data_IF_955944393345
#
_entry.id   IF_955944393345
#
_cell.length_a   1.000
_cell.length_b   1.000
_cell.length_c   1.000
_cell.angle_alpha   90.00
_cell.angle_beta   90.00
_cell.angle_gamma   90.00
#
_symmetry.space_group_name_H-M   'P 1'
#
loop_
_entity.id
_entity.type
_entity.pdbx_description
1 polymer ?
#
# COMPACT_ATOMS: atom_id res chain seq x y z
N UNK A 1 7.25 -36.45 -4.74
CA UNK A 1 6.61 -37.41 -5.92
C UNK A 1 5.87 -36.82 -6.92
N UNK A 2 5.15 -36.07 -7.00
CA UNK A 2 4.79 -35.09 -8.18
C UNK A 2 5.99 -34.76 -8.75
N UNK A 3 6.62 -33.53 -7.77
CA UNK A 3 7.70 -32.97 -8.11
C UNK A 3 8.97 -33.63 -8.74
N UNK A 4 8.59 -35.13 -8.44
CA UNK A 4 9.64 -36.11 -9.15
C UNK A 4 9.21 -36.52 -10.67
N UNK A 5 8.17 -36.48 -11.13
CA UNK A 5 7.49 -36.71 -12.83
C UNK A 5 7.06 -35.99 -13.29
N UNK A 6 7.90 -34.61 -12.87
CA UNK A 6 7.24 -33.59 -13.60
C UNK A 6 5.67 -33.16 -14.31
N UNK A 7 4.79 -33.84 -13.17
CA UNK A 7 3.84 -33.74 -13.79
C UNK A 7 3.06 -32.62 -13.87
N UNK A 8 2.14 -32.01 -14.76
CA UNK A 8 1.22 -31.09 -14.77
C UNK A 8 0.69 -30.61 -13.46
N UNK A 9 0.32 -29.11 -13.45
CA UNK A 9 -0.50 -28.83 -12.27
C UNK A 9 -2.04 -29.21 -11.65
N UNK A 10 -2.87 -29.25 -13.55
CA UNK A 10 -3.92 -30.19 -13.60
C UNK A 10 -3.83 -31.31 -13.24
N UNK A 11 -3.05 -31.84 -13.77
CA UNK A 11 -2.84 -33.59 -13.61
C UNK A 11 -3.21 -33.80 -12.15
N UNK A 12 -2.19 -32.98 -11.49
CA UNK A 12 -2.19 -33.34 -9.42
C UNK A 12 -3.10 -33.18 -9.12
N UNK A 13 -4.31 -31.78 -9.17
CA UNK A 13 -5.05 -31.79 -8.92
C UNK A 13 -6.61 -32.64 -8.97
N UNK A 14 -6.68 -33.20 -9.99
CA UNK A 14 -7.13 -34.46 -10.80
C UNK A 14 -7.19 -35.76 -9.61
N UNK A 15 -5.81 -36.45 -9.71
CA UNK A 15 -5.25 -36.83 -8.69
C UNK A 15 -5.75 -36.95 -7.43
N UNK A 16 -5.95 -35.13 -6.54
CA UNK A 16 -6.09 -35.12 -5.36
C UNK A 16 -7.51 -35.62 -5.49
N UNK A 17 -8.81 -35.02 -6.47
CA UNK A 17 -9.88 -35.37 -6.57
C UNK A 17 -10.35 -36.71 -6.68
N UNK A 18 -9.57 -37.74 -7.06
CA UNK A 18 -9.60 -38.96 -6.96
C UNK A 18 -9.79 -39.41 -5.59
N UNK A 19 -8.66 -39.18 -4.84
CA UNK A 19 -8.23 -39.45 -3.48
C UNK A 19 -8.92 -38.88 -2.63
N UNK A 20 -9.53 -37.54 -2.93
CA UNK A 20 -11.29 -37.13 -1.95
C UNK A 20 -12.00 -37.93 -1.64
N UNK A 21 -12.66 -38.59 -3.14
CA UNK A 21 -13.51 -39.35 -3.34
C UNK A 21 -14.59 -38.63 -3.16
N UNK A 22 -15.84 -38.28 -3.01
CA UNK A 22 -17.21 -37.58 -2.29
C UNK A 22 -16.76 -36.30 -2.11
N UNK A 23 -16.05 -36.42 -1.46
CA UNK A 23 -15.80 -35.13 -0.70
C UNK A 23 -15.54 -34.21 -1.55
N UNK A 24 -15.87 -32.90 -1.21
CA UNK A 24 -15.71 -31.46 -2.00
C UNK A 24 -13.56 -31.20 -1.44
N UNK A 25 -13.36 -30.78 -2.80
CA UNK A 25 -11.69 -30.37 -2.74
C UNK A 25 -11.88 -29.02 -2.06
N UNK A 26 -11.41 -28.79 -1.03
CA UNK A 26 -10.54 -26.83 -0.78
C UNK A 26 -9.23 -26.82 -0.34
N UNK A 27 -9.44 -25.91 -1.86
CA UNK A 27 -8.15 -25.59 -1.63
C UNK A 27 -7.63 -23.95 -0.85
N UNK A 28 -7.10 -23.65 -0.09
CA UNK A 28 -6.97 -22.32 0.73
C UNK A 28 -5.26 -21.49 0.36
N UNK A 29 -4.99 -20.89 0.03
CA UNK A 29 -3.87 -19.87 0.24
C UNK A 29 -4.73 -18.35 -0.28
N UNK A 30 -3.68 -17.57 0.90
CA UNK A 30 -3.99 -16.03 0.92
C UNK A 30 -2.84 -15.81 -0.31
N UNK A 31 -2.41 -16.50 -1.23
CA UNK A 31 -1.09 -16.01 -2.57
C UNK A 31 -1.83 -15.96 -3.32
N UNK A 32 -2.98 -16.52 -3.92
CA UNK A 32 -3.21 -16.67 -5.34
C UNK A 32 -4.08 -14.84 -5.29
N UNK A 33 -4.07 -14.29 -4.37
CA UNK A 33 -5.16 -12.78 -4.45
C UNK A 33 -3.96 -11.74 -4.98
N UNK A 34 -2.86 -12.53 -4.99
CA UNK A 34 -1.97 -11.60 -5.47
C UNK A 34 -1.61 -11.61 -7.07
N UNK A 35 -1.78 -12.55 -7.78
CA UNK A 35 -1.83 -12.73 -8.81
C UNK A 35 -3.11 -13.08 -9.42
N UNK A 36 -3.44 -12.50 -10.68
CA UNK A 36 -5.26 -12.55 -11.18
C UNK A 36 -4.99 -13.02 -12.02
N UNK A 37 -3.72 -13.67 -12.72
CA UNK A 37 -3.42 -14.69 -13.58
C UNK A 37 -3.88 -15.96 -13.29
N UNK A 38 -3.20 -16.41 -11.63
CA UNK A 38 -3.58 -17.28 -11.12
C UNK A 38 -4.94 -17.52 -10.18
N UNK A 39 -6.10 -16.39 -10.11
CA UNK A 39 -7.20 -16.89 -9.87
C UNK A 39 -8.13 -16.86 -11.00
N UNK A 40 -7.51 -16.63 -12.83
CA UNK A 40 -8.59 -17.06 -13.88
C UNK A 40 -8.00 -18.19 -14.39
N UNK A 41 -7.01 -19.09 -13.86
CA UNK A 41 -6.42 -20.41 -14.27
C UNK A 41 -7.01 -21.15 -13.34
N UNK A 42 -7.96 -20.90 -12.15
CA UNK A 42 -9.17 -21.69 -11.39
C UNK A 42 -10.35 -21.97 -12.63
N UNK A 43 -10.65 -21.19 -13.29
CA UNK A 43 -11.83 -21.07 -14.48
C UNK A 43 -11.39 -22.15 -15.78
N UNK A 44 -10.14 -22.24 -15.95
CA UNK A 44 -9.58 -22.68 -17.20
C UNK A 44 -9.39 -24.35 -16.78
N UNK A 45 -9.43 -24.86 -15.55
CA UNK A 45 -8.97 -26.16 -15.06
C UNK A 45 -10.33 -26.51 -14.57
N UNK A 46 -11.10 -25.90 -13.99
CA UNK A 46 -12.31 -26.75 -12.81
C UNK A 46 -13.46 -26.47 -13.56
N UNK A 47 -14.35 -27.56 -13.85
CA UNK A 47 -15.63 -26.89 -14.11
C UNK A 47 -16.36 -26.62 -13.17
N UNK A 48 -17.04 -25.26 -13.52
CA UNK A 48 -17.55 -24.56 -12.66
C UNK A 48 -17.30 -24.14 -11.31
N UNK A 49 -15.96 -24.11 -10.58
CA UNK A 49 -15.35 -23.74 -9.42
C UNK A 49 -16.40 -22.70 -8.87
N UNK A 50 -16.21 -23.13 -6.95
CA UNK A 50 -16.66 -22.05 -6.14
C UNK A 50 -15.72 -21.34 -5.24
N UNK A 51 -16.00 -20.27 -4.94
CA UNK A 51 -14.93 -19.11 -5.14
C UNK A 51 -15.66 -18.52 -3.33
N UNK A 52 -15.03 -19.08 -2.39
CA UNK A 52 -14.97 -18.91 -0.60
C UNK A 52 -14.21 -17.11 -0.53
N UNK A 53 -14.72 -15.88 -0.86
CA UNK A 53 -14.57 -14.67 -0.68
C UNK A 53 -14.52 -14.39 1.10
N UNK A 54 -13.09 -14.93 1.98
CA UNK A 54 -12.93 -14.64 3.00
C UNK A 54 -12.15 -13.17 3.66
N UNK A 55 -13.38 -12.36 3.73
CA UNK A 55 -12.88 -10.80 4.12
C UNK A 55 -12.78 -10.90 6.01
N UNK A 56 -11.51 -10.15 6.05
CA UNK A 56 -11.48 -9.54 7.45
C UNK A 56 -11.13 -7.65 7.33
N UNK A 57 -11.47 -7.45 8.36
CA UNK A 57 -11.37 -5.99 8.68
C UNK A 57 -9.64 -5.32 8.28
N UNK A 58 -9.50 -4.19 7.47
CA UNK A 58 -7.91 -4.09 7.08
C UNK A 58 -7.25 -3.86 8.26
N UNK A 59 -7.22 -2.88 8.95
CA UNK A 59 -6.82 -2.98 10.09
C UNK A 59 -6.56 -3.98 11.09
N UNK A 60 -7.41 -4.87 11.81
CA UNK A 60 -6.77 -6.26 11.76
C UNK A 60 -5.88 -7.30 11.12
N UNK A 61 -6.25 -7.20 9.83
CA UNK A 61 -5.47 -7.80 8.85
C UNK A 61 -3.74 -7.51 8.56
N UNK A 62 -3.67 -6.10 8.89
CA UNK A 62 -2.35 -4.89 8.90
C UNK A 62 -1.72 -5.57 10.36
N UNK A 63 -2.18 -5.52 11.19
CA UNK A 63 -1.97 -5.35 12.62
C UNK A 63 -1.32 -6.80 12.81
N UNK A 64 -2.07 -8.12 12.02
CA UNK A 64 -2.18 -9.81 12.27
C UNK A 64 -0.78 -9.66 10.92
N UNK A 65 -0.34 -8.67 10.21
CA UNK A 65 0.54 -9.28 8.87
C UNK A 65 1.71 -8.79 9.68
N UNK A 66 1.69 -7.15 10.35
CA UNK A 66 3.22 -7.23 11.47
C UNK A 66 3.42 -7.75 12.70
N UNK A 67 2.33 -8.41 13.76
CA UNK A 67 2.63 -9.13 14.20
C UNK A 67 3.21 -10.39 14.38
N UNK A 68 3.09 -11.09 12.92
CA UNK A 68 3.15 -12.66 11.75
C UNK A 68 4.70 -12.16 11.76
N UNK A 69 5.36 -11.07 11.42
CA UNK A 69 6.53 -10.53 10.56
C UNK A 69 6.30 -11.06 9.51
N UNK A 70 5.49 -10.83 8.40
CA UNK A 70 4.99 -11.22 7.20
C UNK A 70 6.13 -10.53 5.81
N UNK A 71 6.25 -8.93 6.68
CA UNK A 71 7.40 -8.69 5.58
C UNK A 71 8.88 -9.48 5.34
N UNK A 72 8.97 -9.48 6.28
CA UNK A 72 10.54 -10.22 6.18
C UNK A 72 10.67 -11.47 4.90
N UNK A 73 9.19 -12.06 4.87
CA UNK A 73 8.87 -13.17 3.76
C UNK A 73 9.17 -12.07 2.37
N UNK A 74 8.40 -11.08 1.92
CA UNK A 74 8.63 -10.35 0.83
C UNK A 74 8.80 -9.26 1.50
N UNK A 75 10.72 -8.57 1.15
CA UNK A 75 10.97 -7.41 1.56
C UNK A 75 10.59 -6.63 0.24
N UNK A 76 9.42 -5.65 0.40
CA UNK A 76 9.20 -4.58 -0.30
C UNK A 76 10.27 -2.86 0.13
N UNK A 77 10.48 -2.23 -0.20
CA UNK A 77 11.16 -0.78 -0.09
C UNK A 77 9.81 -0.14 0.36
N UNK A 78 8.98 -0.45 1.17
CA UNK A 78 8.15 0.51 2.14
C UNK A 78 8.24 -0.24 3.45
N UNK A 79 7.20 0.90 4.25
CA UNK A 79 7.10 0.64 5.69
C UNK A 79 6.35 -0.68 5.71
N UNK A 80 6.29 -1.40 6.65
CA UNK A 80 5.87 -2.78 7.34
C UNK A 80 4.54 -2.68 7.07
N UNK A 81 3.70 -1.51 7.74
CA UNK A 81 2.53 -0.89 7.66
C UNK A 81 1.58 -0.53 6.04
N UNK A 82 2.70 -0.36 5.29
CA UNK A 82 2.54 0.27 4.35
C UNK A 82 2.32 -0.95 2.86
N UNK A 83 3.43 -1.25 3.35
CA UNK A 83 3.42 -3.09 2.29
C UNK A 83 2.29 -4.01 2.49
N UNK A 84 1.61 -4.03 4.15
CA UNK A 84 0.50 -4.94 4.33
C UNK A 84 -0.71 -4.79 4.26
N UNK A 85 -0.88 -3.33 4.39
CA UNK A 85 -1.80 -2.24 3.39
C UNK A 85 -1.69 -2.79 2.01
N UNK A 86 -0.94 -3.13 1.28
CA UNK A 86 -0.87 -2.97 0.08
C UNK A 86 -1.13 -4.87 -0.41
N UNK A 87 -0.28 -4.99 0.46
CA UNK A 87 -1.26 -6.47 0.19
C UNK A 87 -2.61 -6.74 0.46
N UNK A 88 -3.30 -6.35 1.57
CA UNK A 88 -4.53 -6.26 1.60
C UNK A 88 -5.30 -5.79 0.37
N UNK A 89 -5.22 -4.69 0.04
CA UNK A 89 -5.75 -3.65 -1.07
C UNK A 89 -5.49 -4.50 -1.98
N UNK A 90 -3.98 -4.52 -2.78
CA UNK A 90 -4.59 -5.39 -3.75
C UNK A 90 -4.79 -6.77 -4.25
N UNK A 91 -4.74 -7.74 -2.92
CA UNK A 91 -5.58 -9.43 -2.94
C UNK A 91 -6.65 -8.63 -3.12
N UNK A 92 -7.35 -7.74 -2.30
CA UNK A 92 -9.17 -8.23 -2.55
C UNK A 92 -9.44 -7.41 -3.69
N UNK A 93 -8.74 -6.09 -4.34
CA UNK A 93 -9.23 -6.07 -5.93
C UNK A 93 -8.96 -6.94 -6.55
N UNK A 94 -8.15 -7.57 -6.59
CA UNK A 94 -7.96 -8.52 -7.80
C UNK A 94 -9.10 -9.96 -7.61
N UNK A 95 -9.31 -9.92 -6.26
CA UNK A 95 -10.76 -11.11 -6.00
C UNK A 95 -11.64 -10.56 -6.67
N UNK A 96 -11.89 -9.16 -6.28
CA UNK A 96 -13.04 -8.36 -6.65
C UNK A 96 -13.31 -8.75 -8.42
N UNK A 97 -12.55 -7.88 -9.17
CA UNK A 97 -12.11 -8.44 -10.39
C UNK A 97 -12.58 -9.55 -10.64
N UNK A 98 -11.99 -10.72 -10.66
CA UNK A 98 -11.75 -11.81 -11.08
C UNK A 98 -13.54 -12.62 -10.46
N UNK A 99 -13.89 -12.22 -9.92
CA UNK A 99 -15.02 -12.18 -9.40
C UNK A 99 -16.45 -11.65 -9.63
N UNK A 100 -16.13 -10.29 -10.48
CA UNK A 100 -16.93 -9.74 -10.90
C UNK A 100 -17.71 -10.25 -12.42
N UNK A 101 -16.80 -11.41 -13.17
CA UNK A 101 -16.75 -12.28 -14.17
C UNK A 101 -17.54 -13.79 -13.91
N UNK A 102 -17.31 -14.15 -12.67
CA UNK A 102 -18.07 -14.89 -12.18
C UNK A 102 -19.45 -15.19 -11.56
N UNK A 103 -20.29 -15.88 -11.92
CA UNK A 103 -22.02 -16.16 -11.51
C UNK A 103 -22.14 -16.35 -10.49
N UNK A 104 -23.07 -15.28 -9.95
CA UNK A 104 -23.67 -15.14 -8.36
C UNK A 104 -23.19 -16.73 -7.85
N UNK A 105 -24.23 -17.07 -8.22
CA UNK A 105 -24.39 -18.57 -7.62
C UNK A 105 -22.71 -19.37 -7.37
N UNK A 106 -21.89 -19.01 -7.92
CA UNK A 106 -20.30 -19.64 -7.71
C UNK A 106 -19.80 -18.95 -6.94
N UNK A 107 -20.43 -17.72 -6.31
CA UNK A 107 -19.21 -17.05 -5.06
C UNK A 107 -20.44 -16.77 -3.57
N UNK A 108 -19.58 -17.23 -2.78
CA UNK A 108 -20.24 -16.66 -1.66
C UNK A 108 -19.03 -15.67 -0.50
N UNK A 109 -19.03 -14.59 -0.32
CA UNK A 109 -18.33 -13.37 0.67
C UNK A 109 -18.83 -14.25 1.65
N UNK A 110 -17.72 -13.89 2.72
CA UNK A 110 -17.98 -14.57 4.41
C UNK A 110 -16.88 -13.63 5.31
N UNK A 111 -17.37 -12.95 5.97
CA UNK A 111 -16.76 -11.82 6.97
C UNK A 111 -16.10 -12.53 7.77
N UNK A 112 -14.67 -12.43 8.31
CA UNK A 112 -14.37 -13.09 9.48
C UNK A 112 -14.46 -12.71 10.67
N UNK A 113 -15.16 -11.35 11.38
CA UNK A 113 -15.96 -11.15 12.50
C UNK A 113 -16.93 -11.94 12.24
N UNK A 114 -18.15 -12.24 11.42
CA UNK A 114 -19.34 -12.91 11.89
C UNK A 114 -18.66 -14.16 12.00
N UNK A 115 -17.97 -14.91 11.28
CA UNK A 115 -17.32 -16.18 11.31
C UNK A 115 -16.95 -16.45 13.20
N UNK A 116 -16.34 -15.51 13.71
CA UNK A 116 -15.96 -15.72 14.97
C UNK A 116 -16.79 -15.40 16.05
N UNK A 117 -17.58 -14.10 15.67
CA UNK A 117 -19.04 -13.97 16.48
C UNK A 117 -19.86 -15.15 16.62
N UNK A 118 -20.09 -15.50 15.11
CA UNK A 118 -21.53 -16.46 15.45
C UNK A 118 -20.84 -17.46 14.43
N UNK A 119 -20.09 -18.27 14.57
CA UNK A 119 -19.79 -19.44 14.19
C UNK A 119 -20.80 -20.57 13.56
N UNK A 120 -22.13 -20.46 13.90
CA UNK A 120 -22.61 -21.69 13.60
C UNK A 120 -23.52 -20.91 12.24
N UNK A 121 -23.92 -19.82 12.64
CA UNK A 121 -24.91 -19.13 11.44
C UNK A 121 -24.18 -18.65 10.45
N UNK A 122 -22.59 -18.40 10.54
CA UNK A 122 -21.87 -18.31 9.15
C UNK A 122 -21.36 -19.58 8.42
N UNK A 123 -21.09 -20.69 9.10
CA UNK A 123 -21.22 -22.06 8.87
C UNK A 123 -22.72 -22.44 8.17
N UNK A 124 -23.60 -22.25 8.56
CA UNK A 124 -24.73 -22.67 7.68
C UNK A 124 -25.03 -22.04 6.40
N UNK A 125 -25.09 -20.34 6.51
CA UNK A 125 -24.17 -19.58 5.22
C UNK A 125 -23.79 -20.42 4.06
N UNK A 126 -22.36 -20.60 4.74
CA UNK A 126 -21.42 -21.21 3.71
C UNK A 126 -22.23 -23.27 3.34
N UNK A 127 -22.27 -23.33 4.33
CA UNK A 127 -22.68 -25.03 4.21
C UNK A 127 -23.75 -25.00 2.95
N UNK A 128 -25.12 -23.90 2.78
CA UNK A 128 -26.32 -24.05 2.03
C UNK A 128 -25.45 -23.63 0.99
N UNK A 129 -24.47 -22.51 0.67
CA UNK A 129 -23.97 -22.14 -0.23
C UNK A 129 -23.31 -23.57 -1.14
N UNK A 130 -22.73 -24.45 -0.16
CA UNK A 130 -21.49 -25.78 -0.89
C UNK A 130 -22.74 -26.83 -1.08
N UNK A 131 -23.71 -26.70 -0.83
CA UNK A 131 -24.72 -27.63 -1.42
C UNK A 131 -24.08 -28.58 -0.06
N UNK A 132 -24.45 -28.55 1.14
CA UNK A 132 -23.82 -29.54 2.18
C UNK A 132 -24.73 -28.94 3.93
N UNK A 133 -24.07 -30.29 4.86
CA UNK A 133 -24.80 -29.75 5.75
C UNK A 133 -24.08 -29.68 6.79
N UNK A 134 -24.32 -29.12 7.95
CA UNK A 134 -23.28 -28.67 8.92
C UNK A 134 -22.95 -29.64 9.89
N UNK A 135 -21.67 -30.25 10.04
CA UNK A 135 -21.34 -31.31 10.93
C UNK A 135 -20.96 -29.93 12.30
N UNK A 136 -21.09 -30.99 13.61
CA UNK A 136 -20.69 -30.32 14.41
C UNK A 136 -19.20 -29.75 14.99
N UNK A 137 -18.42 -31.22 13.70
CA UNK A 137 -16.82 -30.87 13.48
C UNK A 137 -16.44 -29.49 13.24
N UNK A 138 -17.65 -28.90 12.38
CA UNK A 138 -17.12 -27.68 11.51
C UNK A 138 -16.93 -26.63 12.72
N UNK A 139 -17.57 -26.39 13.93
CA UNK A 139 -18.10 -25.74 15.36
C UNK A 139 -16.48 -26.00 16.46
N UNK A 140 -15.77 -27.32 16.29
CA UNK A 140 -14.47 -27.37 16.87
C UNK A 140 -13.63 -27.78 16.22
N UNK A 141 -12.58 -26.28 15.64
CA UNK A 141 -11.32 -26.84 14.97
C UNK A 141 -10.14 -27.51 15.49
N UNK A 142 -10.31 -27.24 16.78
CA UNK A 142 -9.59 -27.57 17.75
C UNK A 142 -9.36 -28.79 18.19
N UNK A 143 -10.46 -29.37 17.94
CA UNK A 143 -10.88 -31.13 17.75
C UNK A 143 -10.09 -32.22 16.57
N UNK A 144 -9.65 -33.21 17.20
CA UNK A 144 -9.71 -34.41 16.15
C UNK A 144 -8.29 -33.79 15.32
N UNK A 145 -8.33 -34.91 14.04
CA UNK A 145 -6.96 -34.91 13.03
C UNK A 145 -7.14 -33.83 12.38
N UNK A 146 -6.92 -32.83 12.20
CA UNK A 146 -6.98 -31.51 11.08
C UNK A 146 -5.75 -30.95 10.06
N UNK A 147 -4.88 -32.40 9.94
CA UNK A 147 -3.87 -32.29 9.45
C UNK A 147 -2.61 -30.82 9.66
N UNK A 148 -3.57 -30.10 11.06
CA UNK A 148 -2.37 -29.10 11.88
C UNK A 148 -1.31 -29.75 12.29
N UNK A 149 -1.45 -30.65 12.82
CA UNK A 149 0.10 -31.28 13.58
C UNK A 149 1.23 -31.56 12.62
N UNK A 150 2.45 -31.16 13.26
CA UNK A 150 3.88 -30.97 12.79
C UNK A 150 4.83 -30.00 11.77
N UNK A 151 3.70 -29.10 11.59
CA UNK A 151 3.98 -27.84 10.90
C UNK A 151 5.17 -26.94 11.50
N UNK A 152 6.39 -27.42 12.58
CA UNK A 152 7.02 -27.09 13.34
C UNK A 152 8.64 -26.04 12.06
N UNK A 153 8.84 -26.60 11.85
CA UNK A 153 10.23 -26.14 10.52
C UNK A 153 9.62 -26.09 9.18
N UNK A 154 9.15 -26.20 8.26
CA UNK A 154 8.91 -26.18 6.97
C UNK A 154 7.23 -25.27 7.04
N UNK A 155 6.70 -25.78 7.80
CA UNK A 155 4.89 -25.20 7.73
C UNK A 155 5.08 -23.79 7.69
N UNK A 156 5.30 -22.78 8.57
CA UNK A 156 5.22 -21.55 8.51
C UNK A 156 4.91 -20.79 7.09
N UNK A 157 5.22 -21.34 6.31
CA UNK A 157 5.01 -20.34 4.74
C UNK A 157 3.45 -20.44 4.44
N UNK A 158 2.38 -21.58 4.99
CA UNK A 158 1.22 -21.86 4.47
C UNK A 158 0.33 -21.28 5.23
N UNK A 159 -0.05 -21.12 6.59
CA UNK A 159 -0.88 -21.35 7.86
C UNK A 159 -0.76 -20.25 8.66
N UNK A 160 -1.80 -19.82 9.16
CA UNK A 160 -1.58 -19.14 10.70
C UNK A 160 -0.62 -19.72 11.86
N UNK A 161 0.49 -19.27 11.92
CA UNK A 161 1.58 -19.57 12.93
C UNK A 161 1.04 -19.81 14.39
N UNK A 162 -0.40 -18.80 14.89
CA UNK A 162 -0.69 -18.80 16.06
C UNK A 162 -1.76 -19.46 15.76
N UNK A 163 -2.23 -19.90 15.18
CA UNK A 163 -3.55 -21.29 15.28
C UNK A 163 -3.15 -22.01 16.94
N UNK A 164 -2.60 -22.80 16.94
CA UNK A 164 -2.15 -23.90 17.70
C UNK A 164 -1.92 -22.77 19.34
N UNK A 165 -1.93 -21.68 19.52
CA UNK A 165 -2.30 -20.57 20.38
C UNK A 165 -3.44 -20.75 21.25
N UNK A 166 -4.62 -20.81 20.13
CA UNK A 166 -5.87 -20.99 20.88
C UNK A 166 -6.35 -22.24 20.82
N UNK A 167 -7.37 -22.58 22.33
CA UNK A 167 -8.16 -23.71 22.48
C UNK A 167 -9.54 -23.79 21.53
N UNK A 168 -10.09 -22.59 21.09
CA UNK A 168 -11.09 -22.63 20.98
C UNK A 168 -11.70 -21.53 19.93
N UNK A 169 -12.76 -21.17 19.16
CA UNK A 169 -13.07 -19.99 18.03
C UNK A 169 -13.28 -18.74 19.49
N UNK A 170 -12.07 -18.25 18.89
CA UNK A 170 -12.74 -16.77 20.14
C UNK A 170 -13.14 -15.18 19.34
N UNK A 171 -14.08 -15.05 19.83
CA UNK A 171 -14.93 -13.97 19.67
C UNK A 171 -14.25 -12.71 19.65
N UNK A 172 -13.06 -13.21 21.01
CA UNK A 172 -12.44 -11.22 21.03
C UNK A 172 -11.67 -10.99 19.86
N UNK A 173 -11.44 -11.82 19.16
CA UNK A 173 -10.53 -10.82 17.68
C UNK A 173 -11.24 -10.57 17.02
N UNK A 174 -12.21 -11.01 16.84
CA UNK A 174 -13.22 -10.01 15.56
C UNK A 174 -13.13 -8.32 16.01
N UNK A 175 -12.70 -7.59 17.30
CA UNK A 175 -13.19 -6.53 17.70
C UNK A 175 -11.55 -5.74 18.37
N UNK A 176 -10.68 -6.89 17.83
CA UNK A 176 -9.06 -5.95 17.93
C UNK A 176 -8.64 -5.04 17.35
N UNK A 177 -9.17 -4.85 15.87
CA UNK A 177 -9.08 -3.87 15.17
C UNK A 177 -10.03 -2.14 16.13
N UNK A 178 -10.80 -2.35 16.66
CA UNK A 178 -11.05 -1.09 17.60
C UNK A 178 -10.58 -0.32 18.33
N UNK A 179 -9.59 -1.04 19.07
CA UNK A 179 -9.06 -0.52 20.17
C UNK A 179 -7.26 -0.09 18.86
N UNK A 180 -7.15 0.05 18.35
CA UNK A 180 -6.28 0.61 17.57
C UNK A 180 -6.08 2.14 17.35
N UNK A 181 -5.13 2.72 18.08
CA UNK A 181 -5.29 3.68 17.83
C UNK A 181 -5.11 4.59 16.32
N UNK A 182 -5.87 5.47 15.95
CA UNK A 182 -6.62 6.21 14.84
C UNK A 182 -6.14 5.35 13.52
N UNK A 183 -7.50 5.11 12.83
CA UNK A 183 -7.66 4.32 11.54
C UNK A 183 -6.81 5.76 10.47
N UNK A 184 -6.27 6.67 11.23
CA UNK A 184 -5.33 7.62 10.19
C UNK A 184 -3.98 7.33 9.18
N UNK A 185 -3.51 6.14 8.90
CA UNK A 185 -2.95 5.62 8.69
C UNK A 185 -3.31 4.85 6.98
N UNK A 186 -4.66 4.46 7.21
CA UNK A 186 -5.23 3.99 5.80
C UNK A 186 -5.24 5.14 4.60
N UNK A 187 -5.22 4.72 3.66
CA UNK A 187 -5.09 5.45 2.61
C UNK A 187 -6.99 5.44 1.82
N UNK A 188 -6.96 6.53 1.14
CA UNK A 188 -8.85 6.46 0.77
C UNK A 188 -9.12 5.24 0.05
N UNK A 189 -8.11 4.74 -0.90
CA UNK A 189 -8.40 3.56 -1.99
C UNK A 189 -8.83 2.35 -1.32
N UNK A 190 -8.25 2.50 0.00
CA UNK A 190 -8.44 0.90 1.09
C UNK A 190 -9.60 1.34 1.12
N UNK A 191 -10.10 2.63 1.69
CA UNK A 191 -10.96 2.68 2.60
C UNK A 191 -12.57 2.58 1.91
N UNK A 192 -12.21 2.70 0.63
CA UNK A 192 -13.27 3.23 -0.55
C UNK A 192 -13.19 1.37 -0.67
N UNK A 193 -11.96 0.16 -0.66
CA UNK A 193 -12.45 -0.93 -0.87
C UNK A 193 -12.93 -1.87 0.41
N UNK A 194 -12.77 -1.29 1.17
CA UNK A 194 -13.38 -1.45 2.46
C UNK A 194 -15.16 -1.66 2.88
N UNK A 195 -15.44 -0.40 2.23
CA UNK A 195 -16.88 0.11 2.48
C UNK A 195 -17.40 -0.80 1.15
N UNK A 196 -17.09 -1.39 0.52
CA UNK A 196 -17.48 -2.15 -0.82
C UNK A 196 -17.74 -3.38 -0.44
N UNK A 197 -16.42 -3.88 0.56
CA UNK A 197 -16.63 -4.96 0.94
C UNK A 197 -17.53 -5.48 2.59
N UNK A 198 -17.91 -4.25 2.69
CA UNK A 198 -19.01 -4.46 3.96
C UNK A 198 -18.63 -4.10 5.02
N UNK A 199 -17.32 -3.02 4.89
CA UNK A 199 -16.97 -2.25 6.77
C UNK A 199 -17.11 -0.58 6.29
N UNK A 200 -17.92 -0.56 7.29
CA UNK A 200 -18.03 0.87 7.69
C UNK A 200 -16.87 1.80 7.95
N UNK A 201 -16.57 2.56 6.82
CA UNK A 201 -15.65 3.74 7.43
C UNK A 201 -16.01 4.26 8.87
N UNK A 202 -15.14 4.49 9.57
CA UNK A 202 -15.36 4.95 10.69
C UNK A 202 -15.59 6.52 10.43
N UNK A 203 -16.41 6.87 11.37
CA UNK A 203 -16.92 8.24 10.82
C UNK A 203 -15.89 9.17 10.78
N UNK A 204 -15.23 9.63 10.30
CA UNK A 204 -14.25 10.29 10.14
C UNK A 204 -14.47 11.49 11.05
N UNK A 205 -13.81 11.65 12.51
CA UNK A 205 -13.82 12.65 13.18
C UNK A 205 -13.74 13.92 11.83
N UNK A 206 -14.48 14.44 11.80
CA UNK A 206 -14.39 16.04 11.24
C UNK A 206 -14.32 16.72 11.96
N UNK A 207 -12.95 16.55 12.77
CA UNK A 207 -11.89 17.64 12.92
C UNK A 207 -13.04 19.04 12.68
N UNK A 208 -14.02 19.19 13.48
CA UNK A 208 -14.96 20.20 13.34
C UNK A 208 -14.20 21.53 14.13
N UNK A 209 -13.02 21.08 14.89
CA UNK A 209 -12.00 21.71 15.24
C UNK A 209 -10.95 21.81 13.95
N UNK A 210 -10.42 22.36 13.33
CA UNK A 210 -8.93 22.32 12.48
C UNK A 210 -8.16 21.43 14.04
N UNK A 211 -6.67 21.61 12.96
CA UNK A 211 -5.75 21.08 14.15
C UNK A 211 -5.67 22.27 14.98
N UNK A 212 -6.29 22.15 16.71
CA UNK A 212 -6.42 22.75 17.86
C UNK A 212 -4.90 23.31 17.59
N UNK A 213 -5.07 24.69 17.31
CA UNK A 213 -3.46 25.26 17.87
C UNK A 213 -3.02 24.83 18.76
N UNK A 214 -1.73 24.41 18.17
CA UNK A 214 -0.59 24.55 19.39
C UNK A 214 -0.37 25.47 19.37
N UNK A 215 -1.14 26.34 20.74
CA UNK A 215 -0.26 27.76 20.93
C UNK A 215 1.53 27.77 21.41
N UNK A 216 1.92 27.04 20.56
CA UNK A 216 3.27 27.14 19.87
C UNK A 216 3.70 28.23 18.84
N UNK A 217 4.03 29.50 19.46
CA UNK A 217 4.96 30.47 19.00
C UNK A 217 5.18 29.83 17.59
N UNK A 218 5.22 29.93 16.25
CA UNK A 218 5.92 29.57 14.95
C UNK A 218 7.48 29.81 15.94
N UNK A 219 8.14 28.73 15.92
CA UNK A 219 10.04 29.09 16.22
C UNK A 219 10.20 29.43 15.06
N UNK A 220 10.82 30.74 15.33
CA UNK A 220 11.79 31.20 14.30
C UNK A 220 13.04 30.28 14.10
N UNK A 221 13.86 29.99 13.00
CA UNK A 221 14.90 29.72 12.90
C UNK A 221 16.24 29.39 13.48
N UNK A 222 15.55 29.23 14.86
CA UNK A 222 16.89 28.99 15.86
C UNK A 222 17.30 27.87 16.49
N UNK A 223 17.07 27.07 16.70
CA UNK A 223 16.94 25.03 16.75
C UNK A 223 16.14 24.28 16.56
N UNK A 224 15.42 23.91 15.27
CA UNK A 224 14.70 22.89 14.62
C UNK A 224 15.24 21.48 14.68
N UNK A 225 14.99 20.77 16.08
CA UNK A 225 15.22 19.21 15.80
C UNK A 225 14.54 18.54 14.73
N UNK A 226 15.33 17.63 14.19
CA UNK A 226 14.19 16.67 13.35
C UNK A 226 13.38 15.58 14.35
N UNK A 227 12.06 15.32 13.36
CA UNK A 227 11.29 14.78 14.20
C UNK A 227 11.70 13.23 14.53
N UNK A 228 11.17 12.30 15.06
CA UNK A 228 11.76 10.88 15.41
C UNK A 228 11.41 10.18 13.69
N UNK A 229 10.56 10.23 13.01
CA UNK A 229 10.99 9.69 11.50
C UNK A 229 11.58 10.49 10.84
N UNK A 230 11.95 11.90 10.80
CA UNK A 230 13.35 12.15 10.15
C UNK A 230 14.40 12.05 10.58
N UNK A 231 15.04 11.83 12.13
CA UNK A 231 15.84 11.30 12.87
C UNK A 231 16.77 9.86 12.35
N UNK A 232 15.16 9.25 11.99
CA UNK A 232 14.87 7.50 11.74
C UNK A 232 15.83 7.70 10.10
N UNK A 233 15.24 8.16 9.36
CA UNK A 233 15.33 8.30 7.74
C UNK A 233 17.07 8.83 7.73
N UNK A 234 17.76 9.66 8.52
CA UNK A 234 18.52 10.81 8.28
C UNK A 234 19.98 9.23 8.70
N UNK A 235 19.47 8.84 10.15
CA UNK A 235 20.55 7.91 10.40
C UNK A 235 20.84 6.73 9.18
N UNK A 236 19.30 6.31 9.18
CA UNK A 236 19.54 4.99 7.51
C UNK A 236 20.16 5.74 6.16
N UNK A 237 20.58 6.69 6.09
CA UNK A 237 21.21 7.46 4.93
C UNK A 237 22.21 7.59 5.61
N UNK A 238 22.68 7.56 6.80
CA UNK A 238 24.30 7.83 7.07
C UNK A 238 25.09 6.47 7.01
N UNK A 239 24.09 5.20 6.75
CA UNK A 239 24.38 4.09 6.78
C UNK A 239 24.26 3.59 5.62
N UNK A 240 23.72 3.86 4.48
CA UNK A 240 23.56 3.57 3.31
C UNK A 240 23.94 5.03 2.57
N UNK A 241 24.82 5.68 2.53
CA UNK A 241 25.20 7.36 1.51
C UNK A 241 24.60 6.94 -0.15
N UNK A 242 23.56 7.75 -0.33
CA UNK A 242 23.67 7.61 -1.80
C UNK A 242 22.70 6.33 -2.28
N UNK A 243 22.14 5.78 -1.31
CA UNK A 243 20.91 4.75 -1.68
C UNK A 243 19.84 5.00 -2.04
N UNK A 244 19.12 4.84 -3.29
CA UNK A 244 18.10 5.35 -4.06
C UNK A 244 16.69 4.41 -3.16
N UNK A 245 17.07 3.91 -1.78
CA UNK A 245 15.97 3.28 -0.94
C UNK A 245 14.98 4.10 -0.36
N UNK A 246 15.23 5.19 -0.12
CA UNK A 246 13.91 6.14 0.48
C UNK A 246 14.04 7.02 -0.88
N UNK A 247 14.23 7.18 -1.78
CA UNK A 247 13.19 7.70 -3.01
C UNK A 247 12.20 7.50 -3.62
N UNK A 248 11.23 8.41 -3.53
CA UNK A 248 9.84 8.43 -4.21
C UNK A 248 9.50 8.90 -5.41
N UNK A 249 10.32 8.12 -6.85
CA UNK A 249 9.80 8.45 -7.83
C UNK A 249 8.85 7.88 -8.46
N UNK A 250 8.01 9.12 -9.40
CA UNK A 250 6.98 8.96 -9.65
C UNK A 250 7.21 9.67 -11.81
N UNK A 251 6.20 9.27 -12.17
CA UNK A 251 6.09 9.39 -13.76
C UNK A 251 5.04 9.80 -14.15
N UNK A 252 4.81 10.86 -14.91
CA UNK A 252 2.65 11.17 -15.15
C UNK A 252 3.21 11.51 -16.80
N UNK A 253 2.49 10.54 -17.49
CA UNK A 253 2.36 10.93 -18.87
C UNK A 253 1.11 12.25 -19.05
N UNK A 254 1.31 13.18 -19.75
CA UNK A 254 -0.04 14.34 -20.11
C UNK A 254 0.22 14.34 -21.43
N UNK A 255 -0.92 14.32 -22.18
CA UNK A 255 -1.49 14.02 -23.64
C UNK A 255 -2.54 15.66 -23.25
N UNK A 256 -2.14 16.16 -24.31
CA UNK A 256 -3.15 17.24 -24.71
C UNK A 256 -2.01 18.58 -24.76
N UNK A 257 -3.43 19.98 -24.79
CA UNK A 257 -2.47 20.98 -24.02
C UNK A 257 -1.93 21.36 -23.23
N UNK A 258 -0.97 22.15 -22.66
CA UNK A 258 -0.21 22.07 -21.70
C UNK A 258 0.39 23.15 -21.30
N UNK A 259 -0.10 23.95 -20.26
CA UNK A 259 0.97 25.32 -19.79
C UNK A 259 2.38 25.28 -18.90
N UNK A 260 2.82 24.54 -19.53
CA UNK A 260 4.20 24.71 -18.87
C UNK A 260 4.40 26.08 -17.72
N UNK A 261 4.37 27.17 -17.96
CA UNK A 261 4.67 28.15 -17.00
C UNK A 261 3.67 28.38 -15.66
N UNK A 262 2.57 27.89 -16.01
CA UNK A 262 1.37 27.85 -15.12
C UNK A 262 1.83 26.37 -14.34
N UNK A 263 2.08 25.59 -14.19
CA UNK A 263 3.07 24.28 -13.92
C UNK A 263 4.03 24.81 -12.83
N UNK A 264 5.05 25.26 -13.73
CA UNK A 264 6.38 26.02 -13.21
C UNK A 264 6.17 27.08 -11.86
N UNK A 265 5.04 27.68 -11.94
CA UNK A 265 4.53 28.64 -11.17
C UNK A 265 3.90 27.96 -9.71
N UNK A 266 2.82 26.75 -10.98
CA UNK A 266 2.28 25.88 -9.22
C UNK A 266 3.43 25.51 -8.42
N UNK A 267 4.37 24.56 -9.06
CA UNK A 267 5.69 23.77 -8.51
C UNK A 267 6.21 24.70 -7.47
N UNK A 268 6.75 25.72 -7.90
CA UNK A 268 7.42 26.66 -7.06
C UNK A 268 6.43 27.33 -5.92
N UNK A 269 5.14 27.16 -6.01
CA UNK A 269 4.11 27.58 -5.24
C UNK A 269 4.23 26.87 -3.98
N UNK A 270 3.65 25.36 -4.52
CA UNK A 270 3.97 24.23 -3.58
C UNK A 270 4.98 24.46 -2.70
N UNK A 271 6.47 24.55 -3.20
CA UNK A 271 7.57 24.75 -2.45
C UNK A 271 7.71 25.81 -1.24
N UNK A 272 7.10 27.31 -2.20
CA UNK A 272 6.94 28.08 -0.80
C UNK A 272 6.17 27.95 0.11
N UNK A 273 4.97 27.21 0.07
CA UNK A 273 3.58 26.59 0.85
C UNK A 273 4.17 25.83 1.74
N UNK A 274 5.18 24.77 1.57
CA UNK A 274 5.76 23.62 2.41
C UNK A 274 7.03 24.14 2.72
N UNK A 275 7.34 24.41 3.72
CA UNK A 275 8.67 24.28 4.39
C UNK A 275 9.15 23.02 4.16
N UNK A 276 9.28 21.86 4.61
CA UNK A 276 9.53 20.46 4.54
C UNK A 276 10.10 20.46 2.99
N UNK A 277 9.64 20.76 2.24
CA UNK A 277 10.49 20.32 0.66
C UNK A 277 11.51 21.15 0.30
N UNK A 278 11.61 22.52 1.19
CA UNK A 278 12.71 23.06 1.13
C UNK A 278 13.90 22.74 2.42
N UNK A 279 13.54 21.77 2.89
CA UNK A 279 14.50 21.03 4.34
C UNK A 279 15.11 20.77 3.93
N UNK A 280 16.63 21.17 4.50
CA UNK A 280 17.84 20.12 4.66
C UNK A 280 18.00 19.58 5.85
N UNK A 281 19.28 18.66 6.26
CA UNK A 281 19.29 18.18 7.02
C UNK A 281 20.91 18.21 7.47
N UNK A 282 21.48 18.92 7.90
CA UNK A 282 23.13 19.09 7.85
C UNK A 282 23.32 18.23 9.69
N UNK A 283 24.55 17.81 9.30
CA UNK A 283 24.95 17.35 11.40
C UNK A 283 25.72 18.68 11.34
N UNK A 284 25.23 19.59 12.97
CA UNK A 284 25.88 20.55 13.55
C UNK A 284 26.05 19.56 14.71
N UNK A 285 27.68 19.97 14.88
CA UNK A 285 28.34 19.46 16.23
C UNK A 285 27.94 18.30 16.56
N UNK A 286 28.02 16.93 15.10
CA UNK A 286 27.50 15.64 15.52
C UNK A 286 25.93 15.33 15.58
N UNK A 287 24.77 16.45 15.68
CA UNK A 287 23.54 16.30 15.52
C UNK A 287 22.93 16.72 14.53
N UNK A 288 21.67 15.39 13.83
CA UNK A 288 20.80 16.37 12.52
C UNK A 288 20.34 17.35 13.10
N UNK A 289 20.17 18.79 12.21
CA UNK A 289 19.18 19.46 12.03
C UNK A 289 18.33 20.07 10.92
N UNK A 290 17.07 20.37 11.21
CA UNK A 290 16.52 21.03 10.36
C UNK A 290 16.90 22.40 9.67
N UNK A 291 17.04 22.33 8.45
CA UNK A 291 17.74 23.79 7.68
C UNK A 291 16.67 24.06 6.83
N UNK A 292 15.62 24.92 7.09
CA UNK A 292 14.47 25.52 6.31
C UNK A 292 15.47 26.53 5.23
N UNK A 293 15.70 25.81 3.94
CA UNK A 293 16.34 26.80 3.04
C UNK A 293 15.40 27.54 2.38
N UNK A 294 15.94 28.87 1.85
CA UNK A 294 15.00 29.62 0.86
C UNK A 294 14.32 29.14 -0.54
N UNK A 295 12.84 29.31 -0.83
CA UNK A 295 12.54 28.99 -2.19
C UNK A 295 13.29 29.19 -3.55
N UNK A 296 13.45 27.80 -4.35
CA UNK A 296 14.00 28.05 -5.32
C UNK A 296 13.16 28.89 -6.31
N UNK A 297 14.35 29.66 -7.25
CA UNK A 297 13.16 30.74 -8.67
C UNK A 297 12.85 29.81 -9.05
N UNK A 298 13.34 28.61 -9.62
CA UNK A 298 13.05 27.49 -11.00
C UNK A 298 12.72 26.21 -10.13
N UNK A 299 12.02 25.32 -10.46
CA UNK A 299 11.57 23.50 -10.21
C UNK A 299 11.27 23.06 -11.25
N UNK A 300 11.14 23.52 -12.47
CA UNK A 300 10.61 22.31 -13.15
C UNK A 300 11.90 22.67 -14.68
N UNK A 301 12.66 22.14 -14.56
CA UNK A 301 13.80 22.06 -15.76
C UNK A 301 13.18 20.95 -17.04
N UNK A 302 13.45 21.77 -17.77
CA UNK A 302 12.98 20.78 -19.19
C UNK A 302 13.87 20.32 -20.07
N UNK A 303 13.48 19.11 -20.65
CA UNK A 303 14.43 18.55 -21.33
C UNK A 303 13.39 18.61 -22.50
N UNK A 304 14.03 18.51 -23.96
CA UNK A 304 13.19 18.50 -25.33
C UNK A 304 13.97 17.24 -26.00
N UNK A 305 12.71 16.88 -26.27
CA UNK A 305 12.72 15.18 -26.83
C UNK A 305 12.74 15.46 -28.24
N UNK A 306 12.25 16.16 -28.78
CA UNK A 306 11.32 16.76 -29.63
C UNK A 306 12.15 16.50 -31.11
N UNK A 307 12.98 17.26 -30.85
CA UNK A 307 14.82 16.80 -31.84
C UNK A 307 14.88 15.87 -31.82
N UNK A 308 14.60 14.82 -31.13
CA UNK A 308 15.11 13.02 -31.50
C UNK A 308 14.40 12.59 -32.58
N UNK A 309 14.64 11.72 -33.66
CA UNK A 309 13.68 10.79 -34.07
C UNK A 309 12.88 10.22 -33.19
N UNK A 310 11.58 9.73 -33.91
CA UNK A 310 10.08 9.83 -33.10
C UNK A 310 10.72 8.21 -32.42
N UNK A 311 11.04 7.12 -33.06
CA UNK A 311 11.44 5.69 -32.36
C UNK A 311 12.14 6.08 -31.30
N UNK A 312 13.37 6.84 -30.83
CA UNK A 312 13.97 7.00 -30.01
C UNK A 312 13.72 7.35 -28.42
N UNK A 313 12.58 8.32 -28.80
CA UNK A 313 12.05 9.47 -27.96
C UNK A 313 11.75 8.49 -26.66
N UNK A 314 10.97 7.82 -26.65
CA UNK A 314 10.45 6.76 -25.68
C UNK A 314 11.57 6.25 -24.70
N UNK A 315 12.76 5.28 -25.42
CA UNK A 315 13.79 4.96 -25.17
C UNK A 315 14.33 5.73 -24.40
N UNK A 316 14.54 6.86 -25.11
CA UNK A 316 15.48 8.51 -24.03
C UNK A 316 14.77 9.04 -22.71
N UNK A 317 13.48 8.98 -23.00
CA UNK A 317 12.86 9.67 -21.87
C UNK A 317 12.73 7.86 -20.33
N UNK A 318 12.71 7.40 -21.02
CA UNK A 318 12.62 6.01 -19.80
C UNK A 318 14.10 6.13 -19.39
N UNK A 319 15.43 6.31 -20.18
CA UNK A 319 16.89 6.07 -19.70
C UNK A 319 16.66 7.07 -18.59
N UNK A 320 15.91 8.71 -18.99
CA UNK A 320 15.98 9.86 -18.34
C UNK A 320 15.47 9.53 -17.02
N UNK A 321 13.81 9.15 -17.11
CA UNK A 321 13.45 8.39 -15.63
C UNK A 321 13.96 7.34 -14.51
N UNK A 322 14.56 6.65 -15.56
CA UNK A 322 15.74 5.32 -14.46
C UNK A 322 16.49 6.68 -14.12
N UNK A 323 17.59 7.00 -14.43
CA UNK A 323 18.45 8.62 -14.32
C UNK A 323 17.94 8.91 -13.08
N UNK A 324 17.14 9.65 -13.09
CA UNK A 324 16.28 10.75 -12.21
C UNK A 324 15.99 10.00 -10.74
N UNK A 325 15.42 8.57 -10.88
CA UNK A 325 14.51 8.28 -9.97
C UNK A 325 16.03 7.31 -9.26
N UNK A 326 17.13 7.10 -9.88
CA UNK A 326 18.53 6.83 -9.38
C UNK A 326 19.33 7.65 -8.56
N UNK A 327 19.23 8.72 -8.85
CA UNK A 327 20.30 10.12 -8.66
C UNK A 327 19.95 10.41 -7.25
N UNK A 328 21.10 10.32 -6.64
CA UNK A 328 21.03 10.55 -4.74
C UNK A 328 20.75 11.98 -4.70
N UNK A 329 19.71 11.80 -3.45
CA UNK A 329 19.57 12.88 -3.07
C UNK A 329 20.51 13.26 -1.65
N UNK A 330 21.04 14.74 -1.58
CA UNK A 330 22.15 15.08 -0.20
C UNK A 330 21.47 15.49 0.47
N UNK A 331 20.97 14.97 1.41
CA UNK A 331 20.09 15.04 2.72
C UNK A 331 20.32 16.71 3.72
N UNK A 332 21.77 16.89 3.66
CA UNK A 332 22.51 17.90 4.01
C UNK A 332 22.69 19.29 3.47
N UNK A 333 22.26 19.00 1.68
CA UNK A 333 22.34 20.35 0.98
C UNK A 333 21.10 20.41 0.63
N UNK A 334 20.04 19.36 0.39
CA UNK A 334 19.34 19.48 -0.61
C UNK A 334 19.40 19.35 -1.88
N UNK A 335 18.22 20.09 -2.77
CA UNK A 335 16.83 20.26 -2.39
C UNK A 335 16.23 18.68 -2.58
N UNK A 336 15.40 18.42 -1.83
CA UNK A 336 15.16 16.71 -1.46
C UNK A 336 13.45 16.45 -2.21
N UNK A 337 12.96 17.43 -3.29
CA UNK A 337 11.94 17.40 -4.27
C UNK A 337 12.37 18.02 -5.25
N UNK A 338 12.63 17.00 -6.33
CA UNK A 338 12.72 17.40 -8.29
C UNK A 338 11.92 16.98 -8.39
N UNK A 339 12.12 17.90 -9.97
CA UNK A 339 10.51 18.00 -11.04
C UNK A 339 11.46 18.04 -12.24
N UNK A 340 10.80 17.29 -13.23
CA UNK A 340 11.10 17.47 -14.77
C UNK A 340 10.47 17.34 -15.40
N UNK A 341 10.07 17.66 -16.81
CA UNK A 341 9.34 18.10 -17.73
C UNK A 341 10.18 17.37 -18.81
N UNK A 342 9.67 16.10 -19.34
CA UNK A 342 10.41 15.60 -20.86
C UNK A 342 9.13 15.98 -21.84
N UNK A 343 9.38 16.55 -22.92
CA UNK A 343 8.92 16.97 -23.94
C UNK A 343 8.60 16.35 -24.82
N UNK A 344 8.24 15.43 -25.11
CA UNK A 344 8.55 14.31 -26.30
C UNK A 344 7.68 14.33 -27.60
N UNK A 345 6.58 14.93 -27.80
CA UNK A 345 6.05 15.77 -28.83
C UNK A 345 4.87 16.92 -28.68
N UNK A 346 3.88 17.87 -29.60
CA UNK A 346 3.69 18.89 -29.76
C UNK A 346 2.65 18.77 -28.50
N UNK A 347 1.79 17.76 -28.17
CA UNK A 347 0.95 17.72 -26.94
C UNK A 347 1.19 16.47 -26.25
N UNK A 348 2.60 16.02 -26.00
CA UNK A 348 2.92 14.99 -25.37
C UNK A 348 3.97 15.26 -24.67
N UNK A 349 3.78 14.94 -23.03
CA UNK A 349 4.72 15.44 -21.92
C UNK A 349 5.03 14.23 -20.87
N UNK A 350 5.89 13.86 -20.42
CA UNK A 350 6.35 13.25 -19.37
C UNK A 350 6.65 14.01 -18.45
N UNK A 351 6.20 14.47 -17.28
CA UNK A 351 6.55 14.93 -15.87
C UNK A 351 7.42 13.72 -15.12
N UNK A 352 8.44 13.97 -14.46
CA UNK A 352 9.07 13.10 -13.33
C UNK A 352 9.14 14.04 -12.31
N UNK A 353 8.61 13.34 -11.41
CA UNK A 353 8.67 13.83 -9.83
C UNK A 353 9.84 12.55 -8.99
N UNK A 354 10.44 13.38 -7.97
CA UNK A 354 11.56 12.56 -7.33
C UNK A 354 11.13 13.12 -6.17
N UNK A 355 11.28 11.92 -4.60
CA UNK A 355 11.08 13.28 -3.25
C UNK A 355 11.77 12.21 -2.81
N UNK A 356 12.76 12.94 -1.47
CA UNK A 356 13.22 11.72 -0.41
C UNK A 356 12.22 11.71 0.40
N UNK A 357 11.88 10.54 1.31
CA UNK A 357 10.74 10.22 1.96
C UNK A 357 10.78 11.10 3.47
N UNK A 358 12.24 11.96 3.57
CA UNK A 358 12.50 12.43 4.70
C UNK A 358 11.57 13.70 4.99
N UNK A 359 11.40 14.08 3.54
CA UNK A 359 10.73 15.46 3.38
C UNK A 359 9.07 15.16 3.16
N UNK A 360 8.32 13.90 2.68
CA UNK A 360 6.97 13.41 2.27
C UNK A 360 6.86 11.96 2.37
N UNK A 361 5.51 11.61 2.70
CA UNK A 361 4.89 10.77 3.06
C UNK A 361 4.03 10.04 1.67
N UNK A 362 3.47 9.01 1.82
CA UNK A 362 2.27 8.75 0.74
C UNK A 362 1.23 8.86 1.03
N UNK A 363 1.09 9.89 2.11
CA UNK A 363 -0.27 10.69 2.81
C UNK A 363 0.17 12.07 1.89
N UNK A 364 0.79 12.40 2.51
CA UNK A 364 1.43 13.96 1.96
C UNK A 364 1.27 13.85 0.65
N UNK A 365 1.77 13.04 -0.01
CA UNK A 365 1.65 12.71 -2.12
C UNK A 365 0.39 13.07 -2.52
N UNK A 366 -0.60 12.46 -1.52
CA UNK A 366 -1.73 12.82 -2.25
C UNK A 366 -2.32 14.65 -2.36
N UNK A 367 -1.81 14.65 -0.74
CA UNK A 367 -2.34 16.53 -0.67
C UNK A 367 -1.14 17.44 -1.56
N UNK A 368 -0.11 17.23 -1.93
CA UNK A 368 0.66 17.90 -2.85
C UNK A 368 -0.04 17.40 -4.21
N UNK A 369 -0.38 16.62 -4.32
CA UNK A 369 -0.48 16.47 -5.75
C UNK A 369 -1.92 17.63 -6.20
N UNK A 370 -3.10 17.15 -5.21
CA UNK A 370 -4.30 18.31 -5.05
C UNK A 370 -3.94 19.82 -4.88
N UNK A 371 -3.05 19.53 -4.45
CA UNK A 371 -2.56 21.65 -4.25
C UNK A 371 -1.99 21.70 -5.53
N UNK A 372 -1.33 21.32 -6.43
CA UNK A 372 -0.41 21.21 -7.57
C UNK A 372 -1.83 21.64 -8.45
N UNK A 373 -2.71 20.82 -8.12
CA UNK A 373 -3.89 20.94 -9.45
C UNK A 373 -4.63 22.15 -9.26
N UNK A 374 -4.27 22.27 -8.16
CA UNK A 374 -5.76 23.53 -7.82
C UNK A 374 -4.54 24.78 -8.20
N UNK A 375 -3.74 24.85 -7.90
CA UNK A 375 -2.45 25.77 -7.98
C UNK A 375 -2.51 26.31 -9.43
N UNK A 376 -2.36 24.84 -10.42
CA UNK A 376 -2.37 25.30 -11.93
C UNK A 376 -3.27 25.82 -12.11
N UNK A 377 -4.60 25.45 -11.90
CA UNK A 377 -5.63 25.95 -12.55
C UNK A 377 -5.66 27.39 -11.99
N UNK A 378 -4.69 27.95 -11.04
CA UNK A 378 -5.08 29.47 -10.69
C UNK A 378 -5.57 29.70 -9.34
N UNK A 379 -6.22 28.55 -8.17
CA UNK A 379 -7.16 28.91 -7.07
C UNK A 379 -6.31 28.75 -6.56
N UNK A 380 -6.50 30.29 -5.02
CA UNK A 380 -5.61 30.30 -4.05
C UNK A 380 -6.68 29.13 -3.29
N UNK A 381 -4.95 29.10 -2.19
CA UNK A 381 -5.55 28.31 -0.78
C UNK A 381 -4.79 28.92 0.19
N UNK A 382 -5.84 28.78 1.30
CA UNK A 382 -5.45 29.43 2.58
C UNK A 382 -4.30 29.16 2.83
N UNK A 383 -3.58 30.26 3.66
CA UNK A 383 -2.45 29.54 4.29
C UNK A 383 -1.82 28.77 5.57
N UNK A 384 -0.97 27.93 5.57
CA UNK A 384 -1.03 26.82 6.32
C UNK A 384 -1.11 26.97 7.91
N UNK A 385 -1.99 26.59 8.76
CA UNK A 385 -1.72 27.03 10.37
C UNK A 385 0.03 26.79 11.11
N UNK A 386 0.11 25.77 10.37
CA UNK A 386 1.28 24.55 10.92
C UNK A 386 2.41 24.55 9.99
N UNK A 387 3.39 24.52 10.09
CA UNK A 387 4.49 23.25 9.53
C UNK A 387 5.13 22.60 9.83
N UNK A 388 5.63 21.94 9.30
CA UNK A 388 6.24 20.24 9.47
C UNK A 388 7.17 20.35 10.99
N UNK A 389 7.87 21.57 10.62
CA UNK A 389 8.64 22.02 11.61
C UNK A 389 8.39 22.48 13.12
N UNK A 390 6.92 22.90 13.23
CA UNK A 390 6.15 23.26 14.35
C UNK A 390 5.80 21.84 15.08
N UNK A 391 5.90 20.30 14.55
CA UNK A 391 5.80 19.19 14.88
C UNK A 391 7.03 18.35 15.42
N UNK A 392 8.20 19.14 15.38
CA UNK A 392 9.03 18.07 15.55
C UNK A 392 9.75 18.07 16.75
#
# INVERSE_FOLDING_TARGET
EAEARDEPTPAFYRRLQEWTGDRLLVDKTPRYALDLATLRRAEDWFEAPLYVHLVRHPVATIQSYLEARMMDVYPLPLSAERQAELVWRLGHAQILEHLAQVPAARQHRLLFEDLVRDPRAAMEGLCAFLGLDVAPAMLSPYEGKRMTDGLHGAGRMMGDPKFHQHRQIDAGVADRYKDAPENAWLGEATWTLAERLGYDRPARAVFAEGPRALDRPHLGPVDLPLSSGQQRLWFLDRLEPGSGAYHMPASVRITGPLDVAALGRACAAIERRHEVLRTAFPAVEGKPRQEIRAPRPDLLPGVDLTALPAALREAEASRLAVAEALAPFDLAAGPLWRVRLLHLAAEEFLLLVNLHHIVCDGWSVGLVTRELMALYQGAPLPDLPLQYADFA
#
